data_IF_505832601773
#
_entry.id   IF_505832601773
#
_cell.length_a   1.000
_cell.length_b   1.000
_cell.length_c   1.000
_cell.angle_alpha   90.00
_cell.angle_beta   90.00
_cell.angle_gamma   90.00
#
_symmetry.space_group_name_H-M   'P 1'
#
loop_
_entity.id
_entity.type
_entity.pdbx_description
1 polymer ?
#
# COMPACT_ATOMS: atom_id res chain seq x y z
N UNK A 1 -5.94 -0.39 21.47
CA UNK A 1 -5.70 0.66 21.07
C UNK A 1 -5.28 -0.34 19.91
N UNK A 2 -5.80 0.18 18.34
CA UNK A 2 -5.46 -0.36 17.09
C UNK A 2 -4.53 0.71 16.68
N UNK A 3 -3.46 0.34 15.81
CA UNK A 3 -2.31 1.20 15.57
C UNK A 3 -2.12 0.84 14.07
N UNK A 4 -2.09 2.06 13.30
CA UNK A 4 -1.64 1.79 11.97
C UNK A 4 -0.45 2.28 11.42
N UNK A 5 -0.28 1.31 10.50
CA UNK A 5 1.01 1.69 9.84
C UNK A 5 0.34 2.81 8.43
N UNK A 6 1.04 4.31 8.89
CA UNK A 6 1.22 5.21 8.05
C UNK A 6 2.24 5.08 7.34
N UNK A 7 2.11 4.82 6.00
CA UNK A 7 2.80 5.27 4.65
C UNK A 7 1.90 6.22 4.01
N UNK A 8 2.46 7.62 3.70
CA UNK A 8 2.10 8.52 3.31
C UNK A 8 3.12 9.41 1.98
N UNK A 9 2.87 9.92 1.14
CA UNK A 9 3.64 10.83 0.72
C UNK A 9 2.56 12.60 0.43
N UNK A 10 2.91 13.35 1.00
CA UNK A 10 2.56 14.64 1.08
C UNK A 10 2.97 15.85 0.07
N UNK A 11 2.03 16.30 -0.47
CA UNK A 11 2.28 17.05 -2.00
C UNK A 11 1.37 18.32 -1.60
N UNK A 12 2.41 19.37 -2.05
CA UNK A 12 1.68 20.71 -1.72
C UNK A 12 0.86 21.36 -2.70
N UNK A 13 0.55 20.08 -3.88
CA UNK A 13 0.37 20.58 -5.27
C UNK A 13 -1.00 19.68 -5.91
N UNK A 14 -2.01 19.96 -6.04
CA UNK A 14 -3.30 18.80 -6.61
C UNK A 14 -2.29 18.10 -7.68
N UNK A 15 -1.76 19.10 -8.73
CA UNK A 15 -1.32 18.59 -9.99
C UNK A 15 -0.45 17.78 -9.68
N UNK A 16 0.85 17.57 -8.94
CA UNK A 16 1.50 17.08 -8.57
C UNK A 16 1.79 15.64 -8.15
N UNK A 17 -0.28 15.72 -7.18
CA UNK A 17 -0.29 14.71 -6.44
C UNK A 17 -1.26 13.51 -7.74
N UNK A 18 -1.37 14.38 -8.62
CA UNK A 18 -2.34 13.62 -9.61
C UNK A 18 -1.24 13.10 -10.65
N UNK A 19 0.02 13.55 -11.28
CA UNK A 19 1.18 13.11 -11.93
C UNK A 19 1.54 11.97 -11.60
N UNK A 20 2.08 11.74 -10.05
CA UNK A 20 2.56 10.60 -9.02
C UNK A 20 1.80 9.86 -8.85
N UNK A 21 0.34 9.69 -8.90
CA UNK A 21 -0.77 8.69 -8.94
C UNK A 21 -1.00 7.73 -10.40
N UNK A 22 -0.78 9.01 -11.74
CA UNK A 22 -0.71 8.45 -12.69
C UNK A 22 0.97 6.87 -12.84
N UNK A 23 1.99 8.19 -12.26
CA UNK A 23 2.92 7.04 -12.89
C UNK A 23 2.72 5.95 -11.56
N UNK A 24 2.33 6.17 -10.20
CA UNK A 24 1.70 4.87 -9.44
C UNK A 24 1.26 3.61 -10.21
N UNK A 25 0.31 4.01 -11.14
CA UNK A 25 -0.53 3.30 -11.58
C UNK A 25 0.06 2.54 -13.01
N UNK A 26 0.90 3.76 -13.77
CA UNK A 26 2.36 2.86 -14.87
C UNK A 26 3.38 1.82 -14.05
N UNK A 27 3.06 1.94 -12.84
CA UNK A 27 4.04 0.41 -11.85
C UNK A 27 5.34 1.56 -11.70
N UNK A 28 5.10 2.83 -11.25
CA UNK A 28 6.39 3.84 -10.70
C UNK A 28 6.37 3.02 -9.20
N UNK A 29 7.79 2.99 -8.32
CA UNK A 29 7.94 3.11 -6.90
C UNK A 29 7.58 4.00 -6.29
N UNK A 30 6.43 3.38 -5.01
CA UNK A 30 5.84 4.82 -4.40
C UNK A 30 7.11 5.07 -3.30
N UNK A 31 8.17 4.17 -2.91
CA UNK A 31 8.92 4.68 -2.07
C UNK A 31 10.35 5.69 -3.12
N UNK A 32 10.82 5.72 -3.65
CA UNK A 32 11.19 6.06 -4.79
C UNK A 32 10.38 7.77 -5.46
N UNK A 33 9.28 7.79 -5.36
CA UNK A 33 8.60 9.20 -5.61
C UNK A 33 8.55 10.25 -4.17
N UNK A 34 8.16 8.91 -3.75
CA UNK A 34 8.31 9.62 -1.82
C UNK A 34 9.78 10.24 -1.32
N UNK A 35 10.33 9.49 -2.08
CA UNK A 35 11.99 10.40 -1.43
C UNK A 35 11.94 11.85 -2.14
N UNK A 36 11.93 11.56 -3.48
CA UNK A 36 12.02 12.41 -4.63
C UNK A 36 10.82 14.01 -4.05
N UNK A 37 9.08 13.45 -4.44
CA UNK A 37 8.44 14.38 -3.75
C UNK A 37 7.95 14.92 -2.38
N UNK A 38 7.87 13.75 -1.80
CA UNK A 38 7.61 14.08 -0.04
C UNK A 38 8.01 15.30 0.30
N UNK A 39 7.33 16.20 1.17
CA UNK A 39 7.40 17.43 1.70
C UNK A 39 7.21 17.17 3.52
N UNK A 40 7.36 15.79 3.77
CA UNK A 40 7.70 15.16 4.56
C UNK A 40 8.96 14.73 5.25
N UNK A 41 9.26 14.78 6.50
CA UNK A 41 10.68 14.96 7.07
C UNK A 41 11.02 12.67 6.70
N UNK A 42 9.74 11.93 6.68
CA UNK A 42 9.64 10.60 6.26
C UNK A 42 9.93 10.26 5.00
N UNK A 43 10.49 11.06 4.20
CA UNK A 43 11.03 10.94 3.01
C UNK A 43 12.18 9.96 2.86
N UNK A 44 12.79 10.18 3.51
CA UNK A 44 14.11 9.49 3.58
C UNK A 44 13.65 7.67 3.72
N UNK A 45 12.79 7.89 4.51
CA UNK A 45 11.87 5.99 4.47
C UNK A 45 11.27 5.93 3.71
N UNK A 46 11.22 6.90 2.42
CA UNK A 46 10.53 6.41 1.60
C UNK A 46 8.83 6.58 1.99
N UNK A 47 8.66 8.09 2.41
CA UNK A 47 7.09 8.20 3.42
C UNK A 47 6.38 7.36 4.22
N UNK A 48 7.24 6.26 4.99
CA UNK A 48 6.92 5.54 6.22
C UNK A 48 6.91 6.49 7.09
N UNK A 49 5.98 6.85 7.81
CA UNK A 49 5.82 7.68 8.95
C UNK A 49 5.88 6.92 10.07
N UNK A 50 5.79 5.71 10.09
CA UNK A 50 6.08 4.87 11.56
C UNK A 50 4.39 4.11 11.68
N UNK A 51 4.23 4.19 13.05
CA UNK A 51 2.90 3.34 13.24
C UNK A 51 2.06 4.44 14.22
N UNK A 52 1.37 4.82 14.14
CA UNK A 52 0.00 5.88 14.40
C UNK A 52 -1.01 5.65 15.03
N UNK A 53 -1.55 5.95 16.30
CA UNK A 53 -2.91 5.61 16.80
C UNK A 53 -3.59 6.14 15.92
N UNK A 54 -4.89 5.04 15.81
CA UNK A 54 -5.94 5.31 14.70
C UNK A 54 -6.80 6.94 15.20
N UNK A 55 -6.60 7.31 17.00
CA UNK A 55 -7.57 8.13 17.76
C UNK A 55 -6.39 9.39 16.97
N UNK A 56 -5.33 9.35 16.54
CA UNK A 56 -4.70 10.80 16.77
C UNK A 56 -4.08 11.07 14.95
N UNK A 57 -5.09 10.09 14.23
CA UNK A 57 -4.72 10.44 12.34
C UNK A 57 -6.12 11.37 12.32
N UNK A 58 -6.02 12.19 11.11
CA UNK A 58 -7.14 12.56 10.86
C UNK A 58 -8.11 11.66 10.14
N UNK A 59 -9.48 11.52 10.14
CA UNK A 59 -10.61 10.95 9.95
C UNK A 59 -10.64 11.02 8.29
N UNK A 60 -10.18 11.76 7.68
CA UNK A 60 -10.07 11.47 6.06
C UNK A 60 -9.35 10.40 5.68
N UNK A 61 -7.92 9.99 6.41
CA UNK A 61 -7.22 9.40 5.90
C UNK A 61 -7.22 8.15 6.45
N UNK A 62 -7.73 8.14 7.24
CA UNK A 62 -8.87 6.61 8.49
C UNK A 62 -10.21 6.11 7.48
N UNK A 63 -10.82 6.67 6.87
CA UNK A 63 -11.86 6.65 6.33
C UNK A 63 -11.04 6.09 4.84
N UNK A 64 -10.45 6.67 4.09
CA UNK A 64 -9.15 6.15 2.89
C UNK A 64 -9.12 4.75 2.87
N UNK A 65 -8.15 4.88 3.87
CA UNK A 65 -7.67 3.17 4.07
C UNK A 65 -8.48 2.28 4.65
N UNK A 66 -10.16 2.40 5.35
CA UNK A 66 -10.79 1.24 5.60
C UNK A 66 -11.82 1.13 4.32
N UNK A 67 -11.99 2.27 3.47
CA UNK A 67 -12.80 1.96 2.20
C UNK A 67 -11.98 1.31 1.34
N UNK A 68 -10.85 1.60 1.13
CA UNK A 68 -9.92 1.06 -0.30
C UNK A 68 -10.12 -0.35 -0.39
N UNK A 69 -9.79 -0.57 -1.55
CA UNK A 69 -10.27 -1.73 -2.34
C UNK A 69 -9.05 -2.20 -2.51
N UNK A 70 -8.68 -3.55 -2.19
CA UNK A 70 -7.48 -4.36 -1.86
C UNK A 70 -6.56 -4.66 -3.41
N UNK A 71 -7.49 -4.08 -4.01
CA UNK A 71 -6.88 -4.46 -5.67
C UNK A 71 -5.94 -2.93 -5.89
N UNK A 72 -5.91 -2.25 -5.55
CA UNK A 72 -5.36 -0.70 -5.25
C UNK A 72 -3.93 -0.65 -4.72
N UNK A 73 -3.28 -0.62 -5.72
CA UNK A 73 -1.80 -0.56 -4.78
C UNK A 73 -1.74 0.63 -3.96
N UNK A 74 -2.45 1.77 -4.07
CA UNK A 74 -2.51 2.87 -3.07
C UNK A 74 -3.72 3.46 -3.33
N UNK A 75 -3.95 4.69 -2.44
CA UNK A 75 -5.24 5.39 -2.11
C UNK A 75 -4.87 6.83 -2.20
N UNK A 76 -5.27 7.46 -3.16
CA UNK A 76 -5.86 9.01 -3.14
C UNK A 76 -5.58 10.07 -4.70
N UNK A 77 -5.71 10.86 -4.93
CA UNK A 77 -4.99 11.82 -3.91
C UNK A 77 -5.85 12.34 -2.82
N UNK A 78 -5.79 12.31 -1.54
CA UNK A 78 -6.76 13.11 -0.22
C UNK A 78 -6.55 14.19 -0.12
N UNK A 79 -7.46 15.16 -0.19
CA UNK A 79 -7.12 16.54 -0.09
C UNK A 79 -7.23 16.78 1.42
N UNK A 80 -6.41 17.23 2.30
CA UNK A 80 -6.23 17.39 4.03
C UNK A 80 -5.55 19.39 4.08
N UNK A 81 -6.13 19.79 5.14
CA UNK A 81 -5.48 21.13 5.38
C UNK A 81 -3.98 21.49 5.12
N UNK A 82 -2.99 20.40 5.11
CA UNK A 82 -1.72 20.38 4.97
C UNK A 82 -1.56 20.33 3.38
N UNK A 83 -2.16 19.57 2.99
CA UNK A 83 -2.30 19.21 1.07
C UNK A 83 -2.79 17.91 0.96
N UNK A 84 -2.27 17.69 -0.23
CA UNK A 84 -2.13 16.70 -1.07
C UNK A 84 -1.49 15.19 -0.31
N UNK A 85 -2.57 14.18 -0.20
CA UNK A 85 -2.10 12.81 0.66
C UNK A 85 -2.18 11.78 -0.06
N UNK A 86 -1.17 11.04 -0.72
CA UNK A 86 -0.95 9.74 -1.64
C UNK A 86 -0.78 9.18 -0.15
N UNK A 87 -1.82 8.02 0.26
CA UNK A 87 -1.49 6.78 1.21
C UNK A 87 -1.01 5.39 0.14
N UNK A 88 -0.39 4.79 1.12
CA UNK A 88 -0.34 3.11 0.61
C UNK A 88 -0.34 2.41 1.39
N UNK A 89 -1.36 1.95 1.65
CA UNK A 89 -1.73 0.31 2.73
C UNK A 89 -0.28 -0.40 2.72
N UNK A 90 -0.34 -0.53 4.00
CA UNK A 90 0.66 -1.57 4.55
C UNK A 90 0.17 -2.06 6.02
N UNK A 91 -0.12 -3.52 5.53
CA UNK A 91 -0.47 -4.38 6.70
C UNK A 91 -2.20 -4.46 6.97
N UNK A 92 -2.58 -4.59 7.88
CA UNK A 92 -3.99 -4.93 7.87
C UNK A 92 -4.83 -3.47 8.05
N UNK A 93 -5.91 -3.36 7.17
CA UNK A 93 -6.98 -2.38 6.99
C UNK A 93 -7.05 -1.83 8.63
N UNK A 94 -7.34 -0.92 8.88
CA UNK A 94 -7.89 -0.45 10.31
C UNK A 94 -9.54 -0.79 10.26
N UNK A 95 -9.87 -1.23 11.22
CA UNK A 95 -11.19 -1.60 11.46
C UNK A 95 -12.14 -0.02 11.95
N UNK A 96 -12.74 0.13 11.06
CA UNK A 96 -14.07 1.01 11.25
C UNK A 96 -14.67 0.33 12.12
N UNK A 97 -15.53 0.76 12.89
CA UNK A 97 -16.45 0.01 13.96
C UNK A 97 -18.01 0.33 13.61
N UNK A 98 -18.03 0.03 12.26
CA UNK A 98 -19.19 -0.16 11.32
C UNK A 98 -19.06 -1.85 11.68
N UNK A 99 -20.05 -2.30 12.49
CA UNK A 99 -21.11 -3.56 12.86
C UNK A 99 -21.17 -3.79 11.50
N UNK A 100 -20.89 -5.81 11.67
CA UNK A 100 -21.26 -6.40 10.64
C UNK A 100 -20.43 -6.72 9.21
N UNK A 101 -19.70 -7.96 10.02
CA UNK A 101 -19.85 -9.09 9.19
C UNK A 101 -19.00 -9.25 7.80
N UNK A 102 -17.80 -10.17 7.61
CA UNK A 102 -17.41 -10.61 6.16
C UNK A 102 -16.96 -10.25 5.38
N UNK A 103 -15.28 -10.08 5.57
CA UNK A 103 -14.43 -10.37 4.44
C UNK A 103 -13.03 -11.21 4.87
N UNK A 104 -13.40 -12.73 4.67
CA UNK A 104 -13.00 -13.70 3.83
C UNK A 104 -11.77 -13.29 3.92
N UNK A 105 -10.97 -14.08 5.15
CA UNK A 105 -9.29 -14.41 5.07
C UNK A 105 -9.00 -15.08 4.11
N UNK A 106 -8.97 -14.92 3.12
CA UNK A 106 -8.15 -16.25 2.21
C UNK A 106 -7.08 -15.80 1.26
N UNK A 107 -6.56 -15.96 0.70
CA UNK A 107 -5.21 -16.58 -0.11
C UNK A 107 -3.98 -16.03 -0.28
N UNK A 108 -3.22 -16.71 0.80
CA UNK A 108 -1.45 -17.00 -0.28
C UNK A 108 -0.71 -18.33 0.41
N UNK A 109 -1.35 -19.38 0.46
CA UNK A 109 -0.34 -20.80 0.40
C UNK A 109 -0.56 -21.68 -0.41
N UNK A 110 0.44 -21.54 -1.82
CA UNK A 110 0.39 -22.52 -2.45
C UNK A 110 1.12 -21.95 -3.60
N UNK A 111 2.43 -21.64 -3.94
CA UNK A 111 3.01 -21.45 -4.84
C UNK A 111 4.35 -21.82 -4.67
N UNK A 112 4.85 -22.75 -4.47
CA UNK A 112 6.66 -23.33 -4.19
C UNK A 112 6.38 -24.80 -4.25
N UNK A 113 6.62 -25.74 -5.11
CA UNK A 113 6.94 -27.13 -5.75
C UNK A 113 6.34 -27.66 -6.84
N UNK A 114 6.90 -26.62 -8.30
CA UNK A 114 7.20 -26.78 -9.18
C UNK A 114 7.74 -26.40 -10.55
N UNK A 115 9.30 -26.50 -9.91
CA UNK A 115 10.68 -26.63 -10.51
C UNK A 115 11.91 -26.92 -10.23
N UNK A 116 12.15 -28.92 -10.53
CA UNK A 116 13.66 -29.14 -10.37
C UNK A 116 13.78 -30.17 -11.60
N UNK A 117 13.80 -29.58 -12.99
CA UNK A 117 15.12 -29.99 -14.03
C UNK A 117 14.36 -31.28 -14.01
N UNK A 118 14.31 -31.54 -15.37
CA UNK A 118 14.37 -32.73 -16.47
C UNK A 118 15.72 -33.07 -17.12
N UNK A 119 16.04 -34.03 -17.18
CA UNK A 119 17.30 -34.01 -17.69
C UNK A 119 17.38 -35.67 -17.25
N UNK A 120 18.24 -36.89 -17.85
CA UNK A 120 18.58 -37.55 -18.87
C UNK A 120 18.02 -38.43 -19.44
N UNK A 121 17.46 -38.87 -20.50
CA UNK A 121 17.90 -40.09 -21.50
C UNK A 121 17.65 -41.66 -20.52
N UNK A 122 16.52 -42.08 -21.52
CA UNK A 122 16.33 -43.49 -21.93
C UNK A 122 17.73 -44.19 -22.34
N UNK A 123 17.31 -46.06 -22.98
CA UNK A 123 16.17 -46.48 -22.71
C UNK A 123 17.25 -48.20 -22.83
N UNK A 124 16.19 -48.84 -21.92
CA UNK A 124 15.47 -50.27 -22.11
C UNK A 124 17.23 -51.37 -22.31
N UNK A 125 17.17 -52.29 -21.85
CA UNK A 125 17.49 -53.79 -22.43
C UNK A 125 17.24 -54.98 -21.74
N UNK A 126 15.99 -55.58 -21.89
CA UNK A 126 15.98 -56.95 -21.94
C UNK A 126 16.24 -58.42 -21.21
#
# INVERSE_FOLDING_TARGET
MQTIALHHILLKSSLLAQDIAQELELGADFTELAREYSACPSSHQGGFAGYHPQDDLPIELITALATHDDEKKFIGPIETTLGFHLLKPVGEKPKLALSDQNANDQAIDAVDALSESAEDAEPLSN
#
